data_IF_854733335025
#
_entry.id   IF_854733335025
#
_cell.length_a   1.000
_cell.length_b   1.000
_cell.length_c   1.000
_cell.angle_alpha   90.00
_cell.angle_beta   90.00
_cell.angle_gamma   90.00
#
_symmetry.space_group_name_H-M   'P 1'
#
loop_
_entity.id
_entity.type
_entity.pdbx_description
1 polymer ?
#
# COMPACT_ATOMS: atom_id res chain seq x y z
N UNK A 1 0.60 26.12 5.45
CA UNK A 1 -1.00 26.53 4.98
C UNK A 1 -0.95 25.26 3.75
N UNK A 2 -0.03 26.36 3.05
CA UNK A 2 0.07 26.32 0.96
C UNK A 2 0.22 24.45 1.27
N UNK A 3 1.23 23.73 1.98
CA UNK A 3 1.29 22.17 1.75
C UNK A 3 0.56 21.18 2.06
N UNK A 4 -0.54 21.82 3.11
CA UNK A 4 -1.30 20.92 3.47
C UNK A 4 -2.88 21.34 2.63
N UNK A 5 -2.53 22.64 1.91
CA UNK A 5 -4.08 22.58 0.97
C UNK A 5 -3.64 21.45 -0.55
N UNK A 6 -2.52 21.39 -1.07
CA UNK A 6 -1.97 20.67 -1.77
C UNK A 6 -2.14 19.08 -1.12
N UNK A 7 -1.79 18.72 -0.04
CA UNK A 7 -1.98 17.14 0.20
C UNK A 7 -3.60 17.07 0.27
N UNK A 8 -4.55 17.55 0.53
CA UNK A 8 -5.86 17.86 0.83
C UNK A 8 -6.48 17.26 -0.11
N UNK A 9 -5.97 18.25 -1.68
CA UNK A 9 -6.57 18.06 -2.92
C UNK A 9 -5.78 16.49 -3.54
N UNK A 10 -4.24 16.45 -2.93
CA UNK A 10 -3.94 15.41 -4.24
C UNK A 10 -4.28 13.94 -3.63
N UNK A 11 -4.86 14.12 -2.05
CA UNK A 11 -5.53 12.98 -1.79
C UNK A 11 -7.21 12.87 -1.44
N UNK A 12 -7.08 13.52 -2.18
CA UNK A 12 -8.86 13.96 -2.12
C UNK A 12 -9.70 13.92 -1.17
N UNK A 13 -8.67 14.92 -0.30
CA UNK A 13 -9.67 15.18 1.02
C UNK A 13 -10.35 16.49 1.10
N UNK A 14 -10.57 17.52 0.33
CA UNK A 14 -10.93 18.76 0.02
C UNK A 14 -12.41 18.47 0.73
N UNK A 15 -13.30 17.94 0.19
CA UNK A 15 -14.36 18.08 1.08
C UNK A 15 -14.55 17.41 2.44
N UNK A 16 -13.93 16.88 3.01
CA UNK A 16 -13.98 16.48 4.01
C UNK A 16 -13.03 17.11 5.06
N UNK A 17 -12.46 18.50 4.97
CA UNK A 17 -12.01 19.38 5.44
C UNK A 17 -12.24 19.82 7.08
N UNK A 18 -13.48 20.14 7.31
CA UNK A 18 -14.22 20.45 7.65
C UNK A 18 -15.08 19.21 8.74
N UNK A 19 -14.82 18.17 8.55
CA UNK A 19 -15.43 16.73 8.99
C UNK A 19 -14.68 16.19 10.11
N UNK A 20 -15.16 16.04 11.14
CA UNK A 20 -14.43 15.07 11.97
C UNK A 20 -14.18 14.19 11.88
N UNK A 21 -12.90 13.82 11.93
CA UNK A 21 -11.76 12.07 11.52
C UNK A 21 -12.68 10.85 12.17
N UNK A 22 -13.32 11.20 13.27
CA UNK A 22 -14.28 10.61 13.66
C UNK A 22 -15.07 9.37 12.85
N UNK A 23 -15.63 10.41 12.31
CA UNK A 23 -16.68 9.77 11.35
C UNK A 23 -16.81 9.39 9.63
N UNK A 24 -15.45 9.73 9.16
CA UNK A 24 -14.55 9.01 8.36
C UNK A 24 -14.70 7.42 8.05
N UNK A 25 -15.08 7.29 6.55
CA UNK A 25 -14.50 6.06 5.89
C UNK A 25 -12.92 5.23 6.25
N UNK A 26 -13.17 4.17 6.35
CA UNK A 26 -11.62 3.07 6.12
C UNK A 26 -11.06 3.96 5.52
N UNK A 27 -11.30 4.05 4.41
CA UNK A 27 -10.58 4.14 2.88
C UNK A 27 -10.36 5.99 3.02
N UNK A 28 -11.09 6.56 3.54
CA UNK A 28 -11.04 8.34 4.06
C UNK A 28 -9.74 8.67 5.22
N UNK A 29 -10.00 7.83 6.17
CA UNK A 29 -8.88 7.67 7.39
C UNK A 29 -7.79 7.37 7.07
N UNK A 30 -7.46 5.72 5.86
CA UNK A 30 -6.20 5.65 5.01
C UNK A 30 -5.58 6.82 4.57
N UNK A 31 -6.27 7.59 3.69
CA UNK A 31 -5.95 8.40 2.48
C UNK A 31 -5.46 9.63 3.62
N UNK A 32 -6.27 9.94 4.85
CA UNK A 32 -6.27 11.04 5.53
C UNK A 32 -4.38 10.50 6.81
N UNK A 33 -4.24 9.42 6.79
CA UNK A 33 -2.97 9.23 7.00
C UNK A 33 -1.68 9.08 6.33
N UNK A 34 -1.73 8.72 5.64
CA UNK A 34 -0.92 8.75 4.33
C UNK A 34 -0.49 10.50 4.02
N UNK A 35 -1.61 11.23 3.77
CA UNK A 35 -1.49 12.81 3.56
C UNK A 35 -1.04 13.29 4.78
N UNK A 36 -1.08 12.47 6.38
CA UNK A 36 -0.54 13.69 7.04
C UNK A 36 1.23 13.24 7.33
N UNK A 37 1.54 11.96 7.12
CA UNK A 37 2.68 11.21 7.00
C UNK A 37 3.80 12.47 6.11
N UNK A 38 2.89 12.58 5.16
CA UNK A 38 4.03 13.29 3.66
C UNK A 38 4.14 15.10 4.60
N UNK A 39 3.68 15.69 5.49
CA UNK A 39 4.01 16.75 5.94
C UNK A 39 5.44 16.53 6.23
N UNK A 40 5.92 15.78 6.71
CA UNK A 40 7.31 15.73 7.24
C UNK A 40 8.55 15.25 6.50
N UNK A 41 8.10 15.60 5.50
CA UNK A 41 9.09 14.95 4.03
C UNK A 41 9.78 14.11 4.35
N UNK A 42 8.95 12.92 4.73
CA UNK A 42 10.01 11.32 5.25
C UNK A 42 10.84 11.11 3.74
N UNK A 43 11.94 10.73 3.74
CA UNK A 43 12.61 9.88 3.15
C UNK A 43 12.26 8.29 2.48
N UNK A 44 11.52 7.67 4.03
CA UNK A 44 11.11 6.29 4.10
C UNK A 44 9.63 6.07 4.67
N UNK A 45 8.66 5.37 4.27
CA UNK A 45 7.49 5.52 4.86
C UNK A 45 7.00 3.46 4.92
N UNK A 46 6.17 3.60 6.25
CA UNK A 46 6.34 2.20 6.47
C UNK A 46 4.92 2.35 6.50
N UNK A 47 4.42 1.04 5.67
CA UNK A 47 3.07 0.58 6.08
C UNK A 47 2.37 -0.26 5.87
N UNK A 48 1.99 -0.82 6.83
CA UNK A 48 1.55 -1.82 7.95
C UNK A 48 -0.30 -1.93 7.11
N UNK A 49 -0.01 -3.46 6.92
CA UNK A 49 -1.30 -3.85 6.04
C UNK A 49 -2.50 -2.94 5.32
N UNK A 50 -1.84 -1.78 4.90
CA UNK A 50 -2.86 -0.64 4.37
C UNK A 50 -4.22 -0.83 3.68
N UNK A 51 -4.02 -2.22 2.73
CA UNK A 51 -5.21 -2.56 2.13
C UNK A 51 -6.12 -3.59 2.95
N UNK A 52 -5.70 -3.80 4.11
CA UNK A 52 -6.55 -4.53 5.04
C UNK A 52 -8.07 -4.38 5.47
N UNK A 53 -8.84 -4.90 5.11
CA UNK A 53 -10.39 -5.03 5.38
C UNK A 53 -11.24 -3.97 4.80
N UNK A 54 -10.48 -4.01 3.38
CA UNK A 54 -11.24 -2.88 2.89
C UNK A 54 -12.11 -3.43 1.44
N UNK A 55 -13.01 -2.44 0.89
CA UNK A 55 -13.76 -3.41 -0.31
C UNK A 55 -12.70 -3.39 -1.44
N UNK A 56 -12.53 -4.21 -2.74
CA UNK A 56 -11.69 -3.90 -3.55
C UNK A 56 -11.69 -3.15 -4.92
N UNK A 57 -13.02 -2.33 -4.67
CA UNK A 57 -12.96 -0.82 -5.34
C UNK A 57 -11.78 0.42 -4.58
N UNK A 58 -11.93 0.38 -3.11
CA UNK A 58 -11.08 1.14 -2.31
C UNK A 58 -10.19 0.83 -2.07
N UNK A 59 -9.30 -0.69 -2.46
CA UNK A 59 -8.19 -1.08 -2.34
C UNK A 59 -7.48 -0.19 -3.78
N UNK A 60 -8.46 -0.69 -4.92
CA UNK A 60 -7.75 -0.04 -5.98
C UNK A 60 -7.69 1.59 -5.79
N UNK A 61 -7.80 2.10 -5.04
CA UNK A 61 -8.10 3.60 -4.66
C UNK A 61 -6.69 3.58 -4.00
N UNK A 62 -6.55 2.77 -3.17
CA UNK A 62 -5.08 3.00 -1.95
C UNK A 62 -4.19 2.80 -2.55
N UNK A 63 -4.08 2.13 -3.60
CA UNK A 63 -2.99 1.80 -4.36
C UNK A 63 -2.39 2.94 -5.15
N UNK A 64 -3.08 3.53 -6.14
CA UNK A 64 -3.28 4.35 -6.48
C UNK A 64 -2.93 5.81 -5.91
N UNK A 65 -3.14 5.54 -4.31
CA UNK A 65 -2.28 6.86 -3.72
C UNK A 65 -0.76 6.45 -2.93
N UNK A 66 -0.54 5.36 -2.81
CA UNK A 66 0.62 4.31 -2.11
C UNK A 66 1.68 4.84 -4.03
N UNK A 67 1.32 4.39 -4.98
CA UNK A 67 1.93 4.93 -6.09
C UNK A 67 2.17 6.46 -5.77
N UNK A 68 1.26 7.06 -5.73
CA UNK A 68 1.09 8.77 -5.45
C UNK A 68 2.30 9.07 -5.00
N UNK A 69 2.66 8.51 -3.48
CA UNK A 69 3.31 8.97 -2.51
C UNK A 69 4.89 8.81 -3.14
N UNK A 70 5.16 8.03 -4.14
CA UNK A 70 6.66 7.70 -4.49
C UNK A 70 6.91 8.57 -5.26
N UNK A 71 6.12 9.72 -5.80
CA UNK A 71 5.79 10.83 -6.93
C UNK A 71 6.57 11.91 -5.65
N UNK A 72 6.68 11.91 -4.50
CA UNK A 72 7.25 13.06 -3.70
C UNK A 72 8.07 12.59 -2.91
N UNK A 73 8.89 11.72 -3.72
CA UNK A 73 10.60 11.65 -3.67
C UNK A 73 10.49 10.45 -2.10
N UNK A 74 9.33 9.50 -1.79
CA UNK A 74 9.83 8.81 -0.74
C UNK A 74 9.98 7.31 -1.23
N UNK A 75 10.68 6.26 -0.71
CA UNK A 75 10.61 4.69 -0.42
C UNK A 75 9.28 4.61 0.26
N UNK A 76 9.04 3.21 0.02
CA UNK A 76 7.67 2.49 0.73
C UNK A 76 8.33 1.16 0.81
N UNK A 77 8.17 0.91 2.00
CA UNK A 77 7.93 -0.74 2.57
C UNK A 77 6.70 -0.75 2.90
N UNK A 78 6.30 -1.71 2.51
CA UNK A 78 4.90 -2.50 2.49
C UNK A 78 4.63 -3.94 3.36
N UNK A 79 4.00 -4.09 4.41
CA UNK A 79 3.80 -5.33 5.13
C UNK A 79 2.01 -5.46 4.30
N UNK A 80 1.57 -6.87 3.57
CA UNK A 80 -0.19 -7.46 3.49
C UNK A 80 0.90 -8.85 3.30
N UNK A 81 -0.38 -9.62 3.65
CA UNK A 81 -0.97 -10.97 3.41
C UNK A 81 -1.39 -11.25 2.39
N UNK A 82 -2.24 -9.90 1.41
CA UNK A 82 -2.96 -9.85 0.16
C UNK A 82 -1.83 -10.21 -0.86
N UNK A 83 -0.87 -11.33 -1.08
CA UNK A 83 0.29 -10.92 -2.19
C UNK A 83 -0.51 -10.11 -3.53
N UNK A 84 -1.26 -10.08 -3.99
CA UNK A 84 -2.36 -10.05 -5.03
C UNK A 84 -2.20 -8.38 -5.18
N UNK A 85 -2.49 -7.99 -4.13
CA UNK A 85 -2.97 -6.33 -4.20
C UNK A 85 -1.34 -5.67 -3.97
N UNK A 86 -0.29 -6.69 -3.18
CA UNK A 86 1.31 -5.73 -3.29
C UNK A 86 1.63 -6.04 -4.77
N UNK A 87 1.63 -7.08 -5.75
CA UNK A 87 2.38 -7.09 -6.58
C UNK A 87 1.94 -6.52 -7.91
N UNK A 88 0.41 -5.48 -7.91
CA UNK A 88 0.38 -4.46 -8.91
C UNK A 88 1.51 -3.17 -8.31
N UNK A 89 1.75 -3.13 -7.56
CA UNK A 89 2.48 -1.89 -6.57
C UNK A 89 3.96 -1.42 -6.26
N UNK A 90 4.56 -3.04 -6.19
CA UNK A 90 6.08 -3.01 -5.35
C UNK A 90 6.78 -3.30 -6.97
N UNK A 91 8.23 -2.70 -6.61
CA UNK A 91 8.85 -2.87 -7.60
C UNK A 91 9.75 -4.34 -7.48
N UNK A 92 9.74 -4.52 -5.88
CA UNK A 92 10.69 -5.82 -5.12
C UNK A 92 10.00 -6.16 -3.86
N UNK A 93 9.72 -7.47 -3.80
CA UNK A 93 9.16 -8.05 -2.41
C UNK A 93 10.08 -8.87 -1.77
N UNK A 94 9.52 -9.38 -0.41
CA UNK A 94 10.15 -10.50 0.45
C UNK A 94 9.27 -11.22 0.59
N UNK A 95 9.29 -12.70 0.50
CA UNK A 95 8.38 -13.84 0.78
C UNK A 95 8.93 -13.96 1.95
N UNK A 96 8.34 -13.96 3.38
CA UNK A 96 8.55 -14.36 4.38
C UNK A 96 7.30 -16.04 4.88
N UNK A 97 8.64 -16.73 5.72
CA UNK A 97 7.85 -17.76 6.14
C UNK A 97 8.44 -19.11 6.67
N UNK A 98 8.35 -19.47 7.35
CA UNK A 98 8.84 -20.47 8.51
C UNK A 98 10.58 -19.81 8.67
N UNK A 99 9.88 -18.87 9.66
CA UNK A 99 11.05 -17.80 10.12
C UNK A 99 12.33 -17.50 9.49
N UNK A 100 11.91 -17.56 7.73
CA UNK A 100 13.00 -17.14 6.98
C UNK A 100 12.59 -15.91 5.36
N UNK A 101 13.73 -15.90 5.11
CA UNK A 101 13.10 -15.33 3.44
C UNK A 101 12.52 -16.74 2.39
N UNK A 102 11.71 -16.97 2.19
CA UNK A 102 11.44 -17.79 0.73
C UNK A 102 11.58 -17.36 -0.31
N UNK A 103 11.12 -16.24 -0.60
CA UNK A 103 11.60 -15.69 -1.98
C UNK A 103 12.01 -14.69 -1.87
N UNK A 104 12.60 -13.74 -2.87
CA UNK A 104 12.80 -12.24 -3.06
C UNK A 104 12.91 -11.70 -4.33
N UNK A 105 12.62 -10.74 -4.78
CA UNK A 105 12.84 -9.95 -5.84
C UNK A 105 11.78 -9.21 -6.77
N UNK A 106 11.55 -9.42 -7.95
CA UNK A 106 10.60 -8.40 -8.59
C UNK A 106 8.88 -9.52 -8.74
N UNK A 107 8.26 -9.28 -8.71
CA UNK A 107 7.00 -10.04 -8.84
C UNK A 107 7.19 -11.30 -9.76
N UNK A 108 7.50 -10.84 -10.74
CA UNK A 108 7.33 -11.72 -11.64
C UNK A 108 8.67 -13.36 -11.19
N UNK A 109 9.77 -12.62 -10.78
CA UNK A 109 10.69 -13.48 -10.39
C UNK A 109 10.02 -14.30 -9.07
N UNK A 110 9.22 -13.77 -8.05
CA UNK A 110 8.65 -14.16 -7.08
C UNK A 110 7.90 -15.65 -7.70
N UNK A 111 7.05 -15.54 -8.61
CA UNK A 111 5.76 -16.31 -9.27
C UNK A 111 6.15 -17.33 -10.28
N UNK A 112 7.65 -17.31 -10.14
CA UNK A 112 8.34 -18.92 -10.93
C UNK A 112 8.80 -19.22 -9.32
N UNK A 113 8.70 -19.09 -8.12
CA UNK A 113 9.41 -19.57 -6.94
C UNK A 113 8.03 -20.56 -6.74
N UNK A 114 8.16 -21.94 -7.01
CA UNK A 114 7.37 -22.75 -6.33
C UNK A 114 7.67 -23.41 -5.04
N UNK A 115 8.12 -23.00 -4.10
CA UNK A 115 8.22 -22.39 -2.74
C UNK A 115 7.09 -21.31 -2.26
N UNK A 116 7.36 -20.40 -3.07
CA UNK A 116 6.30 -19.43 -2.75
C UNK A 116 4.93 -19.46 -3.03
N UNK A 117 4.47 -20.39 -4.53
CA UNK A 117 3.13 -20.50 -5.22
C UNK A 117 2.87 -21.48 -3.90
N UNK A 118 3.72 -22.49 -3.87
CA UNK A 118 2.84 -23.16 -2.45
C UNK A 118 2.50 -22.87 -1.59
N UNK A 119 2.89 -22.02 -0.95
CA UNK A 119 3.06 -21.19 1.01
C UNK A 119 1.89 -20.12 0.79
N UNK A 120 1.57 -19.15 -0.72
CA UNK A 120 0.72 -18.19 -0.51
C UNK A 120 -0.03 -17.98 -1.83
N UNK A 121 0.31 -18.53 -2.33
CA UNK A 121 -0.49 -18.79 -3.63
C UNK A 121 -1.71 -20.31 -4.21
N UNK A 122 -1.33 -21.20 -3.55
CA UNK A 122 -1.43 -22.66 -3.43
C UNK A 122 -2.10 -22.91 -4.82
N UNK A 123 -2.60 -23.97 -5.52
CA UNK A 123 -2.84 -24.79 -6.71
C UNK A 123 -3.84 -23.67 -7.80
N UNK A 124 -4.30 -22.59 -7.62
CA UNK A 124 -4.89 -21.47 -8.45
C UNK A 124 -3.93 -20.76 -9.36
N UNK A 125 -2.49 -20.58 -9.14
CA UNK A 125 -1.87 -19.98 -10.05
C UNK A 125 -1.07 -21.00 -11.22
N UNK A 126 -1.66 -22.35 -11.60
CA UNK A 126 -1.12 -22.74 -12.43
C UNK A 126 -1.22 -22.58 -13.76
N UNK A 127 -0.76 -21.10 -14.43
CA UNK A 127 -0.58 -20.85 -15.81
C UNK A 127 0.47 -21.92 -16.66
#
# INVERSE_FOLDING_TARGET
IELTENLLDEFNLQHLRNINSNVLSGGEVRRLMMARVLINKPKVILLDEPMAALDPIVVQDIQKYILKIQTFGCAILITDHQVKNLFDIVDRAYVLGEQSIIAKGTPKEILKSSKAIELYFGNQYNY
#
